data_IF_427042332688
#
_entry.id   IF_427042332688
#
_cell.length_a   1.000
_cell.length_b   1.000
_cell.length_c   1.000
_cell.angle_alpha   90.00
_cell.angle_beta   90.00
_cell.angle_gamma   90.00
#
_symmetry.space_group_name_H-M   'P 1'
#
loop_
_entity.id
_entity.type
_entity.pdbx_description
1 polymer ?
#
# COMPACT_ATOMS: atom_id res chain seq x y z
N UNK A 1 -98.36 -3.79 13.48
CA UNK A 1 -96.91 -4.63 13.23
C UNK A 1 -96.39 -4.01 14.45
N UNK A 2 -96.33 -5.14 15.83
CA UNK A 2 -95.77 -5.14 16.94
C UNK A 2 -94.60 -5.64 17.57
N UNK A 3 -93.62 -3.94 16.72
CA UNK A 3 -92.45 -4.22 17.18
C UNK A 3 -91.90 -4.15 18.65
N UNK A 4 -92.34 -5.28 19.54
CA UNK A 4 -91.92 -5.06 20.69
C UNK A 4 -90.18 -4.77 20.83
N UNK A 5 -89.50 -3.89 21.58
CA UNK A 5 -88.20 -4.42 21.14
C UNK A 5 -87.53 -5.38 22.19
N UNK A 6 -86.83 -6.19 21.44
CA UNK A 6 -86.60 -7.84 22.11
C UNK A 6 -85.70 -7.37 23.27
N UNK A 7 -86.10 -7.86 24.42
CA UNK A 7 -85.09 -7.49 25.48
C UNK A 7 -83.79 -8.41 25.74
N UNK A 8 -83.92 -9.48 24.61
CA UNK A 8 -82.83 -10.10 24.60
C UNK A 8 -81.54 -9.36 23.72
N UNK A 9 -81.61 -7.72 22.92
CA UNK A 9 -80.91 -6.93 22.48
C UNK A 9 -79.89 -6.67 23.85
N UNK A 10 -80.96 -6.28 24.48
CA UNK A 10 -80.69 -5.52 26.07
C UNK A 10 -79.65 -6.94 26.90
N UNK A 11 -79.89 -7.76 26.74
CA UNK A 11 -78.82 -9.15 26.93
C UNK A 11 -77.63 -9.60 27.01
N UNK A 12 -77.31 -9.01 25.19
CA UNK A 12 -75.95 -9.12 24.84
C UNK A 12 -75.16 -8.79 26.12
N UNK A 13 -73.85 -9.52 26.13
CA UNK A 13 -72.95 -9.09 27.22
C UNK A 13 -72.08 -7.73 26.95
N UNK A 14 -71.99 -6.54 27.58
CA UNK A 14 -71.22 -5.69 26.65
C UNK A 14 -69.77 -5.84 26.76
N UNK A 15 -69.59 -6.57 25.87
CA UNK A 15 -67.95 -6.81 25.63
C UNK A 15 -67.41 -5.51 25.19
N UNK A 16 -66.71 -4.95 26.85
CA UNK A 16 -66.19 -3.67 26.40
C UNK A 16 -64.47 -4.29 25.67
N UNK A 17 -64.61 -3.80 24.33
CA UNK A 17 -63.27 -4.12 23.75
C UNK A 17 -62.69 -2.86 24.58
N UNK A 18 -61.47 -3.34 25.29
CA UNK A 18 -60.59 -2.31 25.68
C UNK A 18 -59.84 -2.12 24.47
N UNK A 19 -60.70 -1.76 23.50
CA UNK A 19 -59.49 -0.41 22.56
C UNK A 19 -59.14 -0.02 23.94
N UNK A 20 -57.90 -0.14 24.27
CA UNK A 20 -56.74 0.55 24.98
C UNK A 20 -56.13 1.23 23.31
N UNK A 21 -56.81 2.62 23.89
CA UNK A 21 -56.63 3.54 22.54
C UNK A 21 -54.84 3.79 22.72
N UNK A 22 -54.72 3.07 21.52
CA UNK A 22 -53.38 2.93 21.21
C UNK A 22 -52.41 5.02 20.70
N UNK A 23 -52.47 5.44 22.56
CA UNK A 23 -52.35 6.95 21.99
C UNK A 23 -51.06 7.60 22.95
N UNK A 24 -50.58 6.69 24.09
CA UNK A 24 -49.51 6.98 24.74
C UNK A 24 -48.63 6.16 25.30
N UNK A 25 -49.36 4.68 25.72
CA UNK A 25 -48.53 3.89 26.67
C UNK A 25 -48.03 3.07 25.30
N UNK A 26 -48.45 3.03 24.53
CA UNK A 26 -47.92 2.24 23.38
C UNK A 26 -46.52 2.86 22.43
N UNK A 27 -46.86 4.24 22.88
CA UNK A 27 -45.75 4.99 21.76
C UNK A 27 -44.34 5.11 23.08
N UNK A 28 -44.94 5.73 24.56
CA UNK A 28 -44.24 5.46 25.09
C UNK A 28 -43.15 4.44 25.43
N UNK A 29 -43.77 3.37 25.52
CA UNK A 29 -43.11 2.20 25.16
C UNK A 29 -42.17 1.47 24.12
N UNK A 30 -42.60 2.04 23.04
CA UNK A 30 -41.92 2.03 21.90
C UNK A 30 -40.41 3.33 21.57
N UNK A 31 -40.47 4.03 22.10
CA UNK A 31 -39.60 4.84 22.69
C UNK A 31 -38.60 4.56 23.33
N UNK A 32 -39.14 4.09 24.35
CA UNK A 32 -38.01 3.57 25.75
C UNK A 32 -37.37 2.11 25.14
N UNK A 33 -38.39 1.39 24.24
CA UNK A 33 -37.12 0.23 23.62
C UNK A 33 -36.10 0.84 22.82
N UNK A 34 -36.52 1.61 22.10
CA UNK A 34 -35.50 2.76 21.36
C UNK A 34 -34.14 2.48 21.74
N UNK A 35 -34.67 3.71 22.54
CA UNK A 35 -33.48 4.01 24.14
C UNK A 35 -32.52 3.31 24.39
N UNK A 36 -33.18 2.13 25.15
CA UNK A 36 -32.57 0.78 25.33
C UNK A 36 -31.64 -0.04 24.41
N UNK A 37 -32.25 0.02 22.85
CA UNK A 37 -31.29 -0.68 22.44
C UNK A 37 -30.19 -0.11 21.74
N UNK A 38 -30.69 1.43 21.94
CA UNK A 38 -29.58 2.41 21.18
C UNK A 38 -28.79 2.23 22.13
N UNK A 39 -28.81 2.48 23.60
CA UNK A 39 -27.77 2.86 24.50
C UNK A 39 -27.27 1.53 24.52
N UNK A 40 -27.20 0.25 24.42
CA UNK A 40 -27.01 -1.31 24.52
C UNK A 40 -26.01 -1.01 23.51
N UNK A 41 -26.76 -0.99 22.21
CA UNK A 41 -25.82 -1.02 20.84
C UNK A 41 -24.67 -0.04 20.67
N UNK A 42 -24.72 1.33 21.51
CA UNK A 42 -23.55 2.61 22.03
C UNK A 42 -22.91 1.52 22.78
N UNK A 43 -23.08 1.03 24.05
CA UNK A 43 -22.30 0.01 24.80
C UNK A 43 -21.36 -0.98 23.87
N UNK A 44 -22.06 -1.64 23.30
CA UNK A 44 -21.30 -2.59 22.86
C UNK A 44 -20.32 -2.27 21.65
N UNK A 45 -20.76 -0.77 20.68
CA UNK A 45 -20.40 -0.52 19.54
C UNK A 45 -19.45 0.38 19.26
N UNK A 46 -19.93 1.08 20.24
CA UNK A 46 -19.03 2.85 20.27
C UNK A 46 -18.61 3.71 21.73
N UNK A 47 -18.91 2.75 22.57
CA UNK A 47 -18.36 2.78 24.31
C UNK A 47 -17.19 2.69 24.64
N UNK A 48 -15.84 2.62 23.82
CA UNK A 48 -14.76 2.51 24.01
C UNK A 48 -14.14 2.79 22.93
N UNK A 49 -14.58 3.84 21.78
CA UNK A 49 -14.17 5.53 21.80
C UNK A 49 -13.77 6.20 22.57
N UNK A 50 -13.21 5.90 23.32
CA UNK A 50 -12.60 7.42 24.22
C UNK A 50 -11.84 7.73 23.36
N UNK A 51 -12.69 8.85 22.73
CA UNK A 51 -11.74 9.57 21.84
C UNK A 51 -9.86 9.89 22.57
N UNK A 52 -9.34 9.12 22.27
CA UNK A 52 -7.82 10.08 22.51
C UNK A 52 -7.87 10.41 22.13
N UNK A 53 -7.92 12.10 22.72
CA UNK A 53 -7.34 13.44 22.32
C UNK A 53 -5.81 13.08 21.82
N UNK A 54 -5.81 13.07 20.41
CA UNK A 54 -4.46 12.64 19.69
C UNK A 54 -3.85 13.96 20.62
N UNK A 55 -2.49 13.29 21.17
CA UNK A 55 -1.48 13.81 21.78
C UNK A 55 -0.47 13.86 20.83
N UNK A 56 -0.69 14.86 20.22
CA UNK A 56 0.28 16.20 18.99
C UNK A 56 1.55 15.92 19.81
N UNK A 57 2.63 14.87 19.40
CA UNK A 57 3.81 14.91 20.05
C UNK A 57 4.27 16.41 20.09
N UNK A 58 4.67 16.70 21.10
CA UNK A 58 5.94 18.12 21.08
C UNK A 58 7.00 17.51 20.45
N UNK A 59 6.87 18.37 19.28
CA UNK A 59 8.18 18.30 18.54
C UNK A 59 9.78 19.35 19.21
N UNK A 60 10.25 18.24 19.42
CA UNK A 60 11.68 18.75 20.27
C UNK A 60 12.64 19.19 19.32
N UNK A 61 12.50 20.40 19.08
CA UNK A 61 13.37 21.41 18.33
C UNK A 61 14.99 21.23 18.89
N UNK A 62 15.68 20.18 18.28
CA UNK A 62 17.08 20.25 18.48
C UNK A 62 17.82 20.70 17.78
N UNK A 63 18.86 21.60 18.08
CA UNK A 63 19.44 22.69 17.68
C UNK A 63 21.11 21.53 16.98
N UNK A 64 21.40 21.40 15.65
CA UNK A 64 22.48 20.52 15.22
C UNK A 64 23.25 20.61 15.96
N UNK A 65 24.12 19.28 15.61
CA UNK A 65 25.83 19.73 16.52
C UNK A 65 26.34 20.21 15.47
N UNK A 66 27.18 21.28 16.26
CA UNK A 66 28.63 21.95 15.57
C UNK A 66 29.29 21.31 14.41
N UNK A 67 29.68 21.28 13.06
CA UNK A 67 30.65 20.79 12.82
C UNK A 67 31.71 20.44 13.39
N UNK A 68 32.55 19.34 13.20
CA UNK A 68 33.92 18.90 13.52
C UNK A 68 35.08 20.39 13.00
N UNK A 69 35.68 20.86 13.67
CA UNK A 69 36.89 21.63 13.76
C UNK A 69 37.91 21.27 12.69
N UNK A 70 37.92 21.73 11.51
CA UNK A 70 39.04 21.96 10.66
C UNK A 70 40.83 21.23 11.21
N UNK A 71 41.17 20.34 10.51
CA UNK A 71 42.54 19.37 11.38
C UNK A 71 43.72 20.61 10.80
N UNK A 72 45.01 20.78 11.59
CA UNK A 72 45.40 21.40 11.58
C UNK A 72 46.57 21.58 10.00
N UNK A 73 46.81 22.48 9.27
CA UNK A 73 47.64 21.89 8.31
C UNK A 73 48.67 21.25 8.59
N UNK A 74 48.87 20.39 7.00
CA UNK A 74 50.37 19.06 7.51
C UNK A 74 51.40 20.18 7.79
N UNK A 75 52.41 19.94 8.17
CA UNK A 75 53.83 20.71 8.13
C UNK A 75 54.37 20.97 6.34
N UNK A 76 55.17 21.67 6.29
CA UNK A 76 55.95 21.58 4.79
C UNK A 76 56.46 20.44 4.32
N UNK A 77 56.19 19.61 3.32
CA UNK A 77 56.75 18.61 2.75
C UNK A 77 58.70 19.22 2.72
N UNK A 78 59.13 18.05 3.02
CA UNK A 78 60.99 18.22 3.09
C UNK A 78 60.91 17.89 1.61
N UNK A 79 61.51 19.15 1.30
CA UNK A 79 62.11 18.51 -0.09
C UNK A 79 63.31 18.28 -0.37
N UNK A 80 63.62 17.12 -0.50
CA UNK A 80 64.81 16.42 -0.28
C UNK A 80 64.50 16.05 -2.17
N UNK A 81 65.72 16.88 -2.95
CA UNK A 81 66.14 16.70 -4.56
C UNK A 81 66.38 15.78 -4.65
N UNK A 82 65.70 14.67 -5.73
CA UNK A 82 66.16 12.95 -5.86
C UNK A 82 67.56 13.08 -6.64
N UNK A 83 68.64 12.25 -6.02
CA UNK A 83 69.93 12.68 -6.73
C UNK A 83 69.50 12.30 -8.73
N UNK A 84 70.14 13.37 -9.31
CA UNK A 84 70.79 13.62 -10.00
C UNK A 84 71.62 12.09 -10.75
N UNK A 85 70.72 11.62 -11.57
CA UNK A 85 71.09 10.14 -12.27
C UNK A 85 70.68 9.24 -12.74
N UNK A 86 69.89 9.17 -13.72
CA UNK A 86 69.36 7.80 -14.49
C UNK A 86 69.63 8.39 -15.50
N UNK A 87 70.57 7.75 -16.74
CA UNK A 87 71.27 7.63 -17.65
C UNK A 87 69.86 7.38 -18.56
N UNK A 88 69.40 7.41 -19.71
CA UNK A 88 68.31 6.74 -20.39
C UNK A 88 68.78 5.94 -21.16
N UNK A 89 68.71 4.67 -21.43
CA UNK A 89 68.93 3.50 -22.48
C UNK A 89 68.89 4.29 -23.78
N UNK A 90 69.76 3.36 -24.63
CA UNK A 90 69.07 4.11 -26.07
C UNK A 90 68.28 3.52 -26.73
N UNK A 91 67.66 4.31 -27.61
CA UNK A 91 66.23 4.09 -28.18
C UNK A 91 66.41 2.85 -29.13
N UNK A 92 65.67 1.63 -29.19
CA UNK A 92 65.70 0.60 -30.22
C UNK A 92 64.88 1.09 -31.66
N UNK A 93 65.77 0.52 -32.30
CA UNK A 93 65.66 1.05 -33.71
C UNK A 93 63.98 0.69 -34.35
N UNK A 94 63.39 1.18 -34.84
CA UNK A 94 62.28 0.79 -35.75
C UNK A 94 61.74 -0.27 -36.56
N UNK A 95 60.83 -1.58 -36.01
CA UNK A 95 60.44 -2.59 -36.82
C UNK A 95 59.61 -2.47 -37.69
N UNK A 96 59.59 -2.48 -39.38
CA UNK A 96 58.97 -2.07 -40.31
C UNK A 96 58.04 -3.46 -40.16
N UNK A 97 56.48 -3.94 -40.34
CA UNK A 97 55.72 -4.78 -39.98
C UNK A 97 55.48 -5.68 -41.34
N UNK A 98 55.65 -6.92 -41.50
CA UNK A 98 55.44 -7.13 -42.52
C UNK A 98 54.34 -7.07 -43.39
N UNK A 99 54.41 -7.14 -45.21
CA UNK A 99 53.36 -6.80 -45.70
C UNK A 99 51.83 -7.54 -45.37
N UNK A 100 51.00 -6.91 -45.60
CA UNK A 100 49.28 -7.12 -45.45
C UNK A 100 49.21 -8.98 -46.70
N UNK A 101 48.82 -9.88 -46.44
CA UNK A 101 48.80 -10.76 -47.86
C UNK A 101 46.95 -10.30 -48.02
N UNK A 102 47.05 -10.49 -49.62
CA UNK A 102 45.57 -10.40 -50.16
C UNK A 102 44.41 -10.83 -49.64
N UNK A 103 43.36 -10.52 -49.66
CA UNK A 103 41.93 -11.50 -49.32
C UNK A 103 41.84 -12.84 -50.61
N UNK A 104 41.66 -13.51 -49.16
CA UNK A 104 41.07 -15.04 -50.75
C UNK A 104 39.69 -14.85 -50.98
N UNK A 105 39.53 -15.60 -52.30
CA UNK A 105 38.72 -15.41 -53.04
C UNK A 105 37.22 -16.05 -52.59
N UNK A 106 35.86 -15.30 -52.33
CA UNK A 106 35.20 -15.75 -51.48
C UNK A 106 34.55 -16.84 -52.71
N UNK A 107 34.12 -18.07 -52.11
CA UNK A 107 33.28 -19.08 -52.19
C UNK A 107 31.37 -18.66 -52.45
N UNK A 108 31.37 -19.51 -53.37
CA UNK A 108 29.75 -19.55 -53.76
C UNK A 108 29.15 -20.55 -52.60
N UNK A 109 27.69 -19.40 -52.27
CA UNK A 109 26.81 -20.07 -51.03
C UNK A 109 26.30 -21.32 -51.76
N UNK A 110 25.87 -22.20 -51.04
CA UNK A 110 24.78 -23.32 -50.99
C UNK A 110 23.35 -22.70 -50.50
N UNK A 111 22.19 -23.03 -51.60
CA UNK A 111 21.03 -23.24 -51.09
C UNK A 111 20.52 -23.64 -50.17
N UNK A 112 19.96 -22.76 -49.12
CA UNK A 112 19.13 -23.55 -47.86
C UNK A 112 18.11 -24.44 -48.00
N UNK A 113 18.17 -25.32 -47.07
CA UNK A 113 16.98 -26.47 -47.15
C UNK A 113 15.99 -26.19 -46.92
N UNK A 114 14.52 -26.21 -47.11
CA UNK A 114 12.90 -25.90 -47.33
C UNK A 114 12.66 -27.13 -46.15
N UNK A 115 12.11 -26.77 -44.88
CA UNK A 115 10.80 -27.36 -44.59
C UNK A 115 10.99 -27.92 -42.87
N UNK A 116 10.24 -27.67 -42.24
CA UNK A 116 9.80 -28.15 -40.44
C UNK A 116 9.22 -27.54 -39.49
N UNK A 117 7.78 -27.80 -39.77
CA UNK A 117 7.35 -27.31 -38.61
C UNK A 117 6.78 -27.76 -37.08
N UNK A 118 7.15 -27.10 -36.35
CA UNK A 118 6.98 -27.39 -35.03
C UNK A 118 6.09 -26.66 -33.94
N UNK A 119 5.09 -27.53 -34.25
CA UNK A 119 3.90 -26.02 -33.43
C UNK A 119 3.95 -26.77 -32.02
N UNK A 120 4.24 -25.39 -31.25
CA UNK A 120 4.14 -25.65 -29.60
C UNK A 120 2.67 -25.04 -29.15
N UNK A 121 2.50 -25.81 -28.39
CA UNK A 121 1.06 -25.61 -27.50
C UNK A 121 1.43 -24.94 -26.07
N UNK A 122 0.51 -23.63 -25.90
CA UNK A 122 1.52 -22.82 -24.82
C UNK A 122 0.81 -23.96 -23.35
N UNK A 123 1.59 -23.44 -22.36
CA UNK A 123 1.39 -24.32 -21.24
C UNK A 123 0.00 -23.82 -20.47
N UNK A 124 -0.50 -24.62 -19.30
CA UNK A 124 -1.89 -24.74 -18.62
C UNK A 124 -1.62 -24.63 -17.49
N UNK A 125 -1.36 -23.27 -16.74
CA UNK A 125 -1.33 -23.42 -15.40
C UNK A 125 -2.95 -23.58 -14.90
N UNK A 126 -3.12 -24.05 -13.52
CA UNK A 126 -4.26 -24.45 -12.54
C UNK A 126 -4.01 -24.08 -10.93
N UNK A 127 -4.78 -23.21 -10.11
CA UNK A 127 -4.80 -22.59 -8.87
C UNK A 127 -5.44 -23.71 -8.00
#
# INVERSE_FOLDING_TARGET
MDQRPDPRLDQRPHVTQQTTAGSGATWGIAVLLIVVIAAGAYFVFGGNDTAETPVTPATESSTPAAPPADAPAPPPADTTTPPAGSATPPAADPVNPPPATDPAPATPATPAPTGGATDTPPPTTTP
#
